data_IF_741149374937
#
_entry.id   IF_741149374937
#
_cell.length_a   1.000
_cell.length_b   1.000
_cell.length_c   1.000
_cell.angle_alpha   90.00
_cell.angle_beta   90.00
_cell.angle_gamma   90.00
#
_symmetry.space_group_name_H-M   'P 1'
#
loop_
_entity.id
_entity.type
_entity.pdbx_description
1 polymer ?
#
# COMPACT_ATOMS: atom_id res chain seq x y z
N UNK A 1 -23.72 -23.68 14.84
CA UNK A 1 -22.29 -23.29 15.28
C UNK A 1 -21.36 -23.36 13.91
N UNK A 2 -21.70 -21.78 13.28
CA UNK A 2 -21.40 -21.72 12.34
C UNK A 2 -19.96 -21.56 11.96
N UNK A 3 -18.81 -22.25 10.88
CA UNK A 3 -17.35 -22.08 11.03
C UNK A 3 -16.90 -21.17 10.22
N UNK A 4 -16.56 -19.95 10.68
CA UNK A 4 -16.18 -18.74 9.95
C UNK A 4 -14.59 -18.49 9.98
N UNK A 5 -14.25 -18.47 11.50
CA UNK A 5 -12.83 -18.42 11.62
C UNK A 5 -11.91 -19.41 10.43
N UNK A 6 -11.95 -20.23 10.31
CA UNK A 6 -11.53 -21.21 9.03
C UNK A 6 -11.50 -20.32 7.62
N UNK A 7 -12.43 -19.57 6.85
CA UNK A 7 -11.73 -19.32 5.44
C UNK A 7 -10.78 -18.53 5.41
N UNK A 8 -10.33 -17.02 6.84
CA UNK A 8 -9.48 -16.54 6.40
C UNK A 8 -7.81 -17.74 7.10
N UNK A 9 -8.07 -18.02 7.86
CA UNK A 9 -7.24 -19.18 8.41
C UNK A 9 -7.11 -19.92 7.42
N UNK A 10 -7.96 -20.63 6.28
CA UNK A 10 -7.75 -21.78 5.58
C UNK A 10 -6.78 -21.19 4.23
N UNK A 11 -6.84 -19.69 3.88
CA UNK A 11 -6.31 -19.04 2.74
C UNK A 11 -4.87 -18.66 3.24
N UNK A 12 -4.53 -18.48 4.36
CA UNK A 12 -3.10 -18.34 5.06
C UNK A 12 -2.37 -19.80 5.20
N UNK A 13 -3.08 -20.54 5.74
CA UNK A 13 -2.78 -22.16 5.69
C UNK A 13 -2.71 -22.47 4.09
N UNK A 14 -3.18 -22.05 3.26
CA UNK A 14 -2.87 -22.44 1.85
C UNK A 14 -1.66 -21.53 1.33
N UNK A 15 -1.57 -20.43 1.61
CA UNK A 15 -0.33 -19.55 1.33
C UNK A 15 0.84 -20.43 1.92
N UNK A 16 0.65 -20.70 3.07
CA UNK A 16 1.72 -20.74 3.86
C UNK A 16 2.20 -22.55 3.60
N UNK A 17 1.27 -23.05 2.78
CA UNK A 17 1.78 -24.81 2.28
C UNK A 17 2.53 -24.17 0.85
N UNK A 18 1.96 -23.67 0.48
CA UNK A 18 2.08 -22.97 -1.04
C UNK A 18 3.57 -22.47 -0.91
N UNK A 19 4.28 -21.88 -0.15
CA UNK A 19 5.23 -21.20 0.19
C UNK A 19 6.50 -22.06 0.69
N UNK A 20 5.74 -23.33 1.62
CA UNK A 20 6.85 -24.50 2.15
C UNK A 20 6.96 -25.34 0.93
N UNK A 21 5.97 -25.45 -0.27
CA UNK A 21 6.30 -25.97 -1.41
C UNK A 21 6.95 -25.79 -2.16
N UNK A 22 7.25 -24.03 -2.68
CA UNK A 22 7.99 -23.36 -3.01
C UNK A 22 9.22 -23.63 -2.30
N UNK A 23 9.92 -23.55 -0.89
CA UNK A 23 11.17 -23.83 -0.34
C UNK A 23 11.77 -25.14 -0.97
N UNK A 24 10.76 -26.04 -0.42
CA UNK A 24 11.43 -27.33 -0.86
C UNK A 24 12.37 -27.82 -2.31
N UNK A 25 11.22 -26.67 -3.13
CA UNK A 25 11.45 -26.79 -4.57
C UNK A 25 12.74 -26.23 -5.00
N UNK A 26 13.07 -25.03 -4.02
CA UNK A 26 14.32 -24.10 -4.18
C UNK A 26 15.38 -24.83 -3.66
N UNK A 27 15.28 -25.31 -2.78
CA UNK A 27 16.60 -26.22 -2.29
C UNK A 27 16.65 -27.35 -2.91
N UNK A 28 15.87 -28.35 -3.64
CA UNK A 28 16.19 -29.03 -4.62
C UNK A 28 16.92 -28.61 -5.89
N UNK A 29 16.45 -27.01 -6.44
CA UNK A 29 17.01 -26.31 -7.30
C UNK A 29 18.37 -25.87 -7.24
N UNK A 30 18.46 -25.23 -5.64
CA UNK A 30 19.69 -24.65 -5.73
C UNK A 30 20.60 -25.90 -5.27
N UNK A 31 20.65 -27.12 -4.74
CA UNK A 31 21.64 -27.95 -4.73
C UNK A 31 22.11 -28.25 -6.32
N UNK A 32 21.07 -28.62 -7.25
CA UNK A 32 21.09 -29.42 -8.21
C UNK A 32 22.06 -28.48 -9.22
N UNK A 33 21.32 -27.19 -8.96
CA UNK A 33 22.66 -26.64 -10.07
C UNK A 33 23.57 -26.39 -9.43
N UNK A 34 24.09 -26.26 -8.35
CA UNK A 34 25.42 -25.71 -7.55
C UNK A 34 26.40 -27.11 -7.45
N UNK A 35 26.14 -28.60 -7.12
CA UNK A 35 26.66 -29.78 -6.84
C UNK A 35 26.26 -30.71 -8.08
N UNK A 36 25.11 -30.52 -8.80
CA UNK A 36 24.49 -31.83 -9.69
C UNK A 36 23.74 -32.51 -9.53
N UNK A 37 23.15 -33.37 -9.91
CA UNK A 37 22.04 -34.05 -9.70
C UNK A 37 22.50 -35.21 -8.94
N UNK A 38 23.75 -35.38 -8.98
CA UNK A 38 24.11 -36.96 -8.69
C UNK A 38 24.18 -36.61 -6.44
N UNK A 39 24.47 -35.61 -6.46
CA UNK A 39 24.63 -35.15 -5.21
C UNK A 39 23.99 -34.86 -4.42
N UNK A 40 22.63 -34.63 -5.17
CA UNK A 40 21.10 -34.03 -4.22
C UNK A 40 20.78 -34.66 -2.99
N UNK A 41 20.83 -36.18 -3.24
CA UNK A 41 20.22 -36.66 -2.33
C UNK A 41 20.92 -36.72 -1.03
N UNK A 42 22.41 -37.12 -1.25
CA UNK A 42 23.37 -36.95 -0.23
C UNK A 42 23.70 -35.66 0.48
N UNK A 43 23.37 -34.81 0.14
CA UNK A 43 24.10 -33.35 0.48
C UNK A 43 22.52 -32.90 1.68
N UNK A 44 21.13 -33.25 0.66
CA UNK A 44 19.71 -32.65 1.46
C UNK A 44 19.60 -33.50 2.61
N UNK A 45 19.88 -35.03 2.52
CA UNK A 45 19.76 -35.94 3.85
C UNK A 45 20.67 -35.11 4.42
N UNK A 46 22.13 -35.45 4.25
CA UNK A 46 23.43 -34.62 5.49
C UNK A 46 23.19 -33.42 5.88
N UNK A 47 22.01 -32.11 5.94
CA UNK A 47 22.03 -30.89 5.70
C UNK A 47 20.65 -31.00 6.44
N UNK A 48 19.53 -31.95 6.69
CA UNK A 48 18.14 -31.52 6.78
C UNK A 48 18.29 -30.26 8.16
N UNK A 49 18.84 -30.45 8.46
CA UNK A 49 18.94 -29.81 9.86
C UNK A 49 18.99 -28.25 9.60
N UNK A 50 20.03 -27.79 9.10
CA UNK A 50 20.32 -26.50 8.30
C UNK A 50 18.92 -26.41 6.97
N UNK A 51 18.23 -27.46 6.44
CA UNK A 51 17.44 -26.85 5.63
C UNK A 51 15.94 -26.89 6.24
N UNK A 52 15.59 -27.30 7.27
CA UNK A 52 14.87 -27.05 8.48
C UNK A 52 14.66 -26.19 9.14
N UNK A 53 15.88 -25.04 9.09
CA UNK A 53 16.18 -24.00 9.72
C UNK A 53 16.13 -22.75 8.95
N UNK A 54 16.42 -23.02 7.65
CA UNK A 54 16.03 -22.24 6.48
C UNK A 54 14.90 -22.03 6.25
N UNK A 55 13.90 -23.52 6.31
CA UNK A 55 12.90 -23.21 5.56
C UNK A 55 11.86 -22.18 6.96
N UNK A 56 11.90 -22.68 8.35
CA UNK A 56 11.58 -22.01 9.14
C UNK A 56 11.42 -20.64 9.18
N UNK A 57 13.10 -20.23 8.94
CA UNK A 57 13.70 -18.75 8.92
C UNK A 57 13.01 -18.32 8.06
N UNK A 58 12.35 -18.58 6.78
CA UNK A 58 11.94 -17.83 5.69
C UNK A 58 10.26 -17.55 6.29
N UNK A 59 9.46 -18.64 6.84
CA UNK A 59 8.10 -18.90 7.11
C UNK A 59 8.11 -17.57 8.24
N UNK A 60 8.84 -18.09 9.08
CA UNK A 60 8.76 -16.88 10.44
C UNK A 60 8.76 -15.76 9.52
N UNK A 61 9.44 -15.33 8.73
CA UNK A 61 9.89 -13.95 8.38
C UNK A 61 8.66 -13.47 8.19
N UNK A 62 8.25 -14.64 6.75
CA UNK A 62 7.18 -14.08 5.88
C UNK A 62 5.72 -13.87 6.88
N UNK A 63 5.20 -14.91 8.00
CA UNK A 63 4.86 -14.41 9.52
C UNK A 63 4.66 -12.64 9.71
N UNK A 64 5.85 -12.81 10.15
CA UNK A 64 6.01 -11.40 10.80
C UNK A 64 5.51 -10.31 10.25
N UNK A 65 5.97 -10.16 8.91
CA UNK A 65 6.13 -9.22 7.75
C UNK A 65 4.43 -9.27 7.45
N UNK A 66 3.21 -10.68 7.63
CA UNK A 66 1.48 -10.40 7.31
C UNK A 66 1.98 -10.92 5.87
N UNK A 67 3.06 -11.40 5.38
CA UNK A 67 2.83 -12.06 3.52
C UNK A 67 1.81 -12.91 3.62
N UNK A 68 0.84 -13.64 4.34
CA UNK A 68 0.14 -14.65 4.28
C UNK A 68 -1.53 -13.70 4.39
N UNK A 69 -1.18 -12.70 4.95
CA UNK A 69 -2.77 -11.45 4.64
C UNK A 69 -2.69 -11.46 3.36
N UNK A 70 -4.38 -12.01 2.75
CA UNK A 70 -4.99 -11.75 1.71
C UNK A 70 -5.48 -10.05 1.42
N UNK A 71 -5.65 -9.56 2.78
CA UNK A 71 -5.80 -7.88 2.57
C UNK A 71 -4.68 -6.93 2.19
N UNK A 72 -3.64 -7.49 2.34
CA UNK A 72 -2.23 -6.56 2.31
C UNK A 72 -1.34 -7.20 0.80
N UNK A 73 -2.12 -8.04 0.30
CA UNK A 73 -1.78 -8.45 -0.85
C UNK A 73 -2.30 -8.35 -2.46
N UNK A 74 -3.46 -7.37 -2.24
CA UNK A 74 -4.03 -6.63 -3.26
C UNK A 74 -3.59 -5.89 -4.12
N UNK A 75 -2.29 -5.23 -3.47
CA UNK A 75 -1.66 -4.88 -4.38
C UNK A 75 -0.18 -5.41 -5.07
N UNK A 76 0.00 -5.78 -6.37
CA UNK A 76 0.92 -6.38 -6.85
C UNK A 76 2.36 -6.00 -6.60
N UNK A 77 2.50 -4.45 -6.13
CA UNK A 77 3.19 -3.35 -5.56
C UNK A 77 3.39 -4.12 -4.24
N UNK A 78 2.90 -4.41 -3.29
CA UNK A 78 2.54 -4.79 -1.67
C UNK A 78 3.39 -6.08 -2.06
N UNK A 79 2.51 -7.11 -2.83
CA UNK A 79 3.48 -8.28 -2.58
C UNK A 79 4.81 -8.27 -2.77
N UNK A 80 5.35 -7.93 -3.93
CA UNK A 80 6.78 -7.45 -3.56
C UNK A 80 7.70 -6.54 -2.57
N UNK A 81 6.65 -5.70 -2.22
CA UNK A 81 7.38 -5.53 -1.10
C UNK A 81 7.65 -5.47 0.10
N UNK A 82 6.56 -6.17 0.45
CA UNK A 82 6.72 -7.47 1.73
C UNK A 82 7.50 -8.65 1.38
N UNK A 83 7.79 -9.00 0.42
CA UNK A 83 8.18 -10.49 -0.08
C UNK A 83 10.28 -9.70 0.06
N UNK A 84 10.21 -8.89 -0.68
CA UNK A 84 11.63 -7.96 0.05
C UNK A 84 11.86 -7.77 1.12
N UNK A 85 11.01 -7.45 2.02
CA UNK A 85 11.22 -7.28 3.49
C UNK A 85 11.37 -8.28 4.18
N UNK A 86 10.13 -9.42 3.74
CA UNK A 86 10.48 -10.69 4.71
C UNK A 86 11.93 -11.45 4.09
N UNK A 87 12.26 -11.65 2.85
CA UNK A 87 13.64 -11.92 2.54
C UNK A 87 14.33 -11.05 3.37
N UNK A 88 14.86 -10.25 3.03
CA UNK A 88 15.58 -9.12 4.25
C UNK A 88 15.70 -9.88 5.84
N UNK A 89 14.60 -9.98 6.16
CA UNK A 89 14.25 -10.22 7.83
C UNK A 89 14.84 -11.94 7.71
N UNK A 90 14.81 -12.43 6.97
CA UNK A 90 15.20 -14.07 7.03
C UNK A 90 16.75 -14.39 6.68
N UNK A 91 17.05 -13.53 5.87
CA UNK A 91 18.58 -13.22 5.76
C UNK A 91 19.29 -12.74 6.90
N UNK A 92 18.91 -11.76 7.56
CA UNK A 92 19.14 -11.39 9.52
C UNK A 92 19.10 -12.49 10.06
N UNK A 93 17.79 -12.96 10.29
CA UNK A 93 17.95 -14.17 11.15
C UNK A 93 18.94 -15.21 11.19
N UNK A 94 19.15 -15.98 9.72
CA UNK A 94 19.76 -16.74 8.56
C UNK A 94 21.45 -16.34 9.44
N UNK A 95 21.79 -15.22 9.21
CA UNK A 95 23.06 -14.63 9.62
C UNK A 95 23.39 -14.17 10.74
N UNK A 96 22.58 -13.76 11.87
CA UNK A 96 22.59 -13.91 12.62
C UNK A 96 22.58 -15.37 13.62
N UNK A 97 22.22 -16.29 13.63
CA UNK A 97 22.58 -17.79 13.99
C UNK A 97 23.59 -18.44 13.01
N UNK A 98 23.92 -18.41 11.97
CA UNK A 98 25.11 -19.07 11.82
C UNK A 98 26.07 -18.60 12.42
N UNK A 99 26.37 -17.63 13.62
CA UNK A 99 27.13 -16.87 14.16
C UNK A 99 26.94 -17.88 15.35
N UNK A 100 25.71 -18.38 15.63
CA UNK A 100 25.74 -19.20 16.97
C UNK A 100 26.06 -20.47 16.88
N UNK A 101 25.27 -21.36 15.89
CA UNK A 101 25.63 -22.59 15.24
C UNK A 101 26.14 -22.39 14.03
N UNK A 102 27.99 -22.99 13.98
CA UNK A 102 28.05 -22.87 12.84
C UNK A 102 28.04 -24.18 12.13
N UNK A 103 27.56 -25.35 12.62
CA UNK A 103 27.32 -26.69 12.14
C UNK A 103 26.34 -26.67 11.03
N UNK A 104 25.24 -25.40 11.37
CA UNK A 104 23.90 -25.08 10.35
C UNK A 104 24.23 -24.76 9.09
N UNK A 105 25.51 -24.21 8.63
CA UNK A 105 26.42 -23.54 7.81
C UNK A 105 25.81 -24.45 6.30
N UNK A 106 24.84 -23.99 6.05
CA UNK A 106 24.56 -24.66 4.41
C UNK A 106 25.40 -23.96 3.36
N UNK A 107 26.08 -24.65 2.36
CA UNK A 107 27.01 -23.93 1.63
C UNK A 107 26.22 -23.11 0.80
N UNK A 108 27.61 -21.65 0.77
CA UNK A 108 27.06 -20.07 0.81
C UNK A 108 26.74 -20.30 -0.61
N UNK A 109 27.19 -20.70 -1.47
CA UNK A 109 26.67 -21.02 -3.27
C UNK A 109 25.49 -21.27 -3.25
N UNK A 110 25.30 -23.04 -2.70
CA UNK A 110 24.02 -23.31 -2.21
C UNK A 110 22.68 -22.33 -1.39
N UNK A 111 22.76 -21.96 -0.68
CA UNK A 111 22.12 -21.35 -0.07
C UNK A 111 21.75 -19.94 -0.88
N UNK A 112 22.59 -19.47 -1.52
CA UNK A 112 22.30 -17.94 -2.37
C UNK A 112 21.73 -18.45 -3.40
N UNK A 113 21.64 -19.88 -3.93
CA UNK A 113 20.95 -20.42 -5.84
C UNK A 113 19.82 -20.47 -4.91
N UNK A 114 19.13 -21.55 -3.60
CA UNK A 114 17.86 -21.73 -2.97
C UNK A 114 17.19 -20.39 -2.75
N UNK A 115 17.79 -19.47 -2.82
CA UNK A 115 17.21 -18.59 -1.97
C UNK A 115 16.68 -17.56 -3.13
N UNK A 116 17.28 -17.55 -4.53
CA UNK A 116 17.03 -16.49 -5.40
C UNK A 116 16.31 -17.81 -6.48
N UNK A 117 16.33 -19.21 -6.10
CA UNK A 117 14.96 -19.82 -6.60
C UNK A 117 13.75 -19.85 -5.91
N UNK A 118 13.70 -19.77 -4.58
CA UNK A 118 12.72 -19.34 -3.99
C UNK A 118 12.07 -18.27 -4.31
N UNK A 119 12.82 -17.10 -4.67
CA UNK A 119 12.03 -15.45 -4.92
C UNK A 119 11.62 -16.03 -6.32
N UNK A 120 11.71 -16.65 -7.01
CA UNK A 120 11.36 -16.68 -8.30
C UNK A 120 9.88 -17.04 -7.79
N UNK A 121 10.12 -18.44 -8.10
CA UNK A 121 8.93 -19.23 -7.20
C UNK A 121 8.06 -18.71 -6.13
N UNK A 122 8.44 -18.41 -5.52
CA UNK A 122 7.10 -17.80 -4.38
C UNK A 122 6.67 -16.40 -5.15
N UNK A 123 7.06 -15.45 -5.70
CA UNK A 123 6.97 -14.69 -6.29
C UNK A 123 5.75 -14.86 -7.90
N UNK A 124 6.42 -16.18 -8.09
CA UNK A 124 5.67 -16.63 -9.58
C UNK A 124 4.28 -17.41 -9.26
N UNK A 125 4.43 -18.40 -8.20
CA UNK A 125 3.15 -18.58 -7.57
C UNK A 125 2.06 -18.24 -7.20
N UNK A 126 2.25 -17.64 -6.12
CA UNK A 126 1.74 -16.49 -5.55
C UNK A 126 0.99 -15.47 -6.58
N UNK A 127 1.84 -14.67 -7.56
CA UNK A 127 1.20 -13.94 -8.96
C UNK A 127 0.00 -15.01 -9.54
N UNK A 128 0.57 -16.18 -9.61
CA UNK A 128 -0.29 -17.08 -10.60
C UNK A 128 -1.41 -17.57 -9.86
N UNK A 129 -1.16 -18.23 -8.52
CA UNK A 129 -2.43 -18.46 -7.19
C UNK A 129 -3.56 -17.39 -7.73
N UNK A 130 -2.92 -15.67 -7.22
CA UNK A 130 -3.86 -14.67 -7.80
C UNK A 130 -4.77 -14.08 -8.56
N UNK A 131 -3.59 -14.86 -9.74
CA UNK A 131 -4.25 -14.58 -11.50
C UNK A 131 -5.68 -15.69 -11.28
N UNK A 132 -5.29 -16.98 -10.84
CA UNK A 132 -6.38 -18.25 -10.60
C UNK A 132 -7.64 -17.19 -9.77
N UNK A 133 -7.01 -17.03 -8.97
CA UNK A 133 -8.45 -16.82 -7.68
C UNK A 133 -9.32 -15.11 -8.14
N UNK A 134 -8.44 -14.60 -8.82
CA UNK A 134 -9.10 -13.11 -9.77
C UNK A 134 -10.20 -13.87 -10.66
N UNK A 135 -9.82 -14.92 -11.47
CA UNK A 135 -11.04 -15.63 -11.97
C UNK A 135 -11.85 -16.12 -12.02
N UNK A 136 -11.98 -16.97 -10.76
CA UNK A 136 -12.59 -18.15 -10.15
C UNK A 136 -13.56 -17.17 -8.90
N UNK A 137 -14.94 -17.78 -8.85
CA UNK A 137 -15.62 -17.56 -7.79
C UNK A 137 -15.83 -18.38 -6.63
N UNK A 138 -14.69 -18.91 -6.79
CA UNK A 138 -14.28 -19.65 -5.36
C UNK A 138 -14.49 -19.29 -3.81
N UNK A 139 -13.97 -17.70 -3.71
CA UNK A 139 -13.93 -17.30 -2.63
C UNK A 139 -14.57 -16.13 -2.68
N UNK A 140 -15.83 -16.02 -2.52
CA UNK A 140 -16.92 -15.08 -2.83
C UNK A 140 -17.07 -14.68 -1.70
N UNK A 141 -16.68 -13.06 -0.93
CA UNK A 141 -17.10 -13.07 -0.07
C UNK A 141 -18.29 -11.97 -0.28
N UNK A 142 -19.19 -12.67 1.05
CA UNK A 142 -20.43 -12.20 0.86
C UNK A 142 -20.92 -10.71 1.91
N UNK A 143 -21.34 -9.83 1.24
CA UNK A 143 -21.24 -7.91 2.22
C UNK A 143 -22.32 -7.82 2.16
N UNK A 144 -22.56 -7.45 2.87
CA UNK A 144 -24.52 -6.76 3.34
C UNK A 144 -24.13 -5.05 3.25
N UNK A 145 -24.31 -3.92 3.00
CA UNK A 145 -24.14 -2.62 3.57
C UNK A 145 -25.50 -2.01 4.17
N UNK A 146 -24.89 -1.71 5.20
CA UNK A 146 -25.88 -0.81 6.04
C UNK A 146 -25.90 1.01 5.68
N UNK A 147 -26.83 1.03 5.10
CA UNK A 147 -27.13 2.04 4.26
C UNK A 147 -27.16 2.41 2.58
N UNK A 148 -27.88 3.30 2.24
CA UNK A 148 -28.22 3.55 0.78
C UNK A 148 -28.12 4.53 0.05
N UNK A 149 -27.12 5.54 0.60
CA UNK A 149 -26.67 6.70 0.51
C UNK A 149 -25.81 6.92 -0.64
N UNK A 150 -24.91 7.84 -1.39
CA UNK A 150 -23.78 7.85 -2.07
C UNK A 150 -22.51 7.26 -1.51
N UNK A 151 -21.96 7.23 -0.13
CA UNK A 151 -21.02 6.84 0.22
C UNK A 151 -21.43 5.00 0.03
N UNK A 152 -22.69 4.22 0.35
CA UNK A 152 -22.69 3.32 0.12
C UNK A 152 -22.94 2.86 -1.32
N UNK A 153 -23.17 3.51 -2.40
CA UNK A 153 -23.11 3.34 -3.65
C UNK A 153 -21.37 3.17 -4.31
N UNK A 154 -20.60 4.12 -4.03
CA UNK A 154 -19.12 4.40 -4.16
C UNK A 154 -18.63 3.17 -3.35
N UNK A 155 -18.79 2.81 -2.38
CA UNK A 155 -18.69 1.72 -1.65
C UNK A 155 -18.56 -0.09 -2.08
N UNK A 156 -20.05 0.31 -2.40
CA UNK A 156 -20.68 -0.96 -3.22
C UNK A 156 -19.94 -1.13 -4.83
N UNK A 157 -19.55 0.02 -5.79
CA UNK A 157 -18.85 -0.42 -6.54
C UNK A 157 -17.26 -0.46 -6.73
N UNK A 158 -16.12 0.08 -5.57
CA UNK A 158 -15.37 -0.39 -5.01
C UNK A 158 -15.50 -1.71 -4.96
N UNK A 159 -15.95 -2.28 -4.25
CA UNK A 159 -16.13 -3.68 -3.37
C UNK A 159 -15.99 -4.67 -4.22
N UNK A 160 -17.13 -4.49 -5.12
CA UNK A 160 -17.57 -5.42 -6.69
C UNK A 160 -17.10 -5.18 -7.92
N UNK A 161 -15.75 -4.24 -7.97
CA UNK A 161 -14.62 -4.35 -9.12
C UNK A 161 -14.14 -5.65 -8.96
N UNK A 162 -13.93 -5.94 -10.44
CA UNK A 162 -13.00 -7.29 -10.75
C UNK A 162 -12.02 -7.12 -10.63
N UNK A 163 -11.10 -5.61 -10.40
CA UNK A 163 -9.90 -6.11 -9.61
C UNK A 163 -9.64 -5.92 -7.83
N UNK A 164 -10.90 -6.85 -7.41
CA UNK A 164 -10.35 -6.61 -5.64
C UNK A 164 -10.61 -8.03 -5.59
N UNK A 165 -9.65 -8.32 -4.59
CA UNK A 165 -9.99 -9.76 -3.96
C UNK A 165 -9.96 -9.50 -2.63
N UNK A 166 -10.52 -10.46 -1.87
CA UNK A 166 -11.66 -11.67 -2.66
C UNK A 166 -12.73 -10.87 -3.49
N UNK A 167 -13.17 -11.75 -4.27
CA UNK A 167 -14.10 -11.58 -5.00
C UNK A 167 -15.58 -10.87 -4.18
N UNK A 168 -15.97 -9.39 -3.98
CA UNK A 168 -16.84 -9.80 -3.28
C UNK A 168 -18.15 -9.42 -3.75
N UNK A 169 -19.41 -9.89 -3.75
CA UNK A 169 -20.32 -10.64 -4.12
C UNK A 169 -21.63 -9.47 -2.54
N UNK A 170 -21.77 -8.32 -2.85
CA UNK A 170 -23.00 -7.34 -2.61
C UNK A 170 -24.29 -8.19 -2.55
N UNK A 171 -24.94 -8.63 -1.19
CA UNK A 171 -26.02 -9.03 -1.25
C UNK A 171 -27.19 -8.27 -1.17
N UNK A 172 -27.17 -7.39 -0.21
CA UNK A 172 -28.27 -6.73 -0.02
C UNK A 172 -27.36 -5.29 0.40
N UNK A 173 -28.19 -4.53 0.31
CA UNK A 173 -28.31 -2.98 1.57
C UNK A 173 -29.45 -3.11 2.15
N UNK A 174 -29.11 -2.80 3.62
CA UNK A 174 -29.77 -2.13 4.40
C UNK A 174 -30.17 -1.00 4.76
N UNK A 175 -31.18 -0.50 4.32
CA UNK A 175 -32.01 1.05 4.94
C UNK A 175 -32.28 1.25 6.35
N UNK A 176 -31.82 1.68 7.28
CA UNK A 176 -31.82 1.74 8.70
C UNK A 176 -33.48 2.67 8.95
N UNK A 177 -34.10 2.48 9.38
CA UNK A 177 -35.35 2.80 9.26
C UNK A 177 -36.29 2.95 10.74
N UNK A 178 -36.80 4.25 11.25
CA UNK A 178 -37.48 4.82 12.63
C UNK A 178 -38.68 3.89 12.43
N UNK A 179 -39.72 2.80 12.34
CA UNK A 179 -40.59 3.16 13.44
C UNK A 179 -41.81 2.92 12.38
N UNK A 180 -42.05 3.28 10.93
CA UNK A 180 -42.68 2.93 10.33
C UNK A 180 -43.43 1.66 10.05
N UNK A 181 -44.01 0.95 10.46
CA UNK A 181 -44.56 -0.25 9.95
C UNK A 181 -45.13 -0.34 9.00
N UNK A 182 -46.16 0.86 8.29
CA UNK A 182 -46.64 0.67 6.90
C UNK A 182 -46.29 1.60 5.61
N UNK A 183 -44.46 1.25 5.92
CA UNK A 183 -43.80 1.22 4.54
C UNK A 183 -43.32 -0.07 4.22
N UNK A 184 -43.60 -1.25 5.53
CA UNK A 184 -43.24 -2.48 5.24
C UNK A 184 -43.58 -3.22 4.43
N UNK A 185 -45.06 -3.08 3.61
CA UNK A 185 -46.02 -3.70 3.53
C UNK A 185 -46.01 -3.06 1.65
N UNK A 186 -45.51 -2.15 1.40
CA UNK A 186 -45.81 -2.00 -0.12
C UNK A 186 -44.98 -0.76 -0.56
N UNK A 187 -44.13 -1.24 -1.55
CA UNK A 187 -42.95 -0.55 -1.38
C UNK A 187 -41.52 -1.79 -1.88
N UNK A 188 -42.02 -2.26 -2.83
CA UNK A 188 -41.01 -2.42 -3.95
C UNK A 188 -39.62 -2.99 -3.51
N UNK A 189 -39.17 -4.26 -4.04
CA UNK A 189 -37.31 -4.61 -3.91
C UNK A 189 -37.07 -3.62 -4.90
N UNK A 190 -36.49 -2.27 -4.04
CA UNK A 190 -35.94 -1.44 -5.51
C UNK A 190 -33.87 -1.98 -5.49
N UNK A 191 -34.01 -2.29 -6.59
CA UNK A 191 -32.78 -3.35 -6.93
C UNK A 191 -31.79 -1.98 -7.08
N UNK A 192 -30.83 -1.58 -6.10
CA UNK A 192 -29.67 -1.09 -6.52
C UNK A 192 -28.50 -1.75 -6.53
N UNK A 193 -28.17 -1.41 -8.11
CA UNK A 193 -27.25 -2.33 -8.95
C UNK A 193 -27.47 -3.81 -8.86
N UNK A 194 -28.56 -3.60 -9.40
CA UNK A 194 -28.81 -5.49 -9.72
C UNK A 194 -28.63 -6.54 -7.77
N UNK A 195 -29.10 -5.82 -6.65
CA UNK A 195 -28.83 -6.15 -5.27
C UNK A 195 -30.40 -5.72 -4.56
N UNK A 196 -30.71 -6.34 -3.86
CA UNK A 196 -31.83 -6.30 -3.04
C UNK A 196 -31.92 -5.32 -2.18
N UNK A 197 -32.41 -3.92 -1.71
CA UNK A 197 -32.85 -3.40 -0.46
C UNK A 197 -33.50 -3.37 0.13
N UNK A 198 -33.45 -4.09 1.18
CA UNK A 198 -33.80 -4.22 2.66
C UNK A 198 -34.42 -3.40 3.49
N UNK A 199 -35.87 -3.11 3.62
CA UNK A 199 -36.04 -1.67 4.81
C UNK A 199 -35.55 -2.76 6.35
N UNK A 200 -35.35 -2.08 7.36
CA UNK A 200 -34.98 -3.18 8.90
C UNK A 200 -34.89 -2.09 9.57
N UNK A 201 -36.15 -2.66 11.19
CA UNK A 201 -35.65 -2.09 12.41
C UNK A 201 -34.28 -2.27 12.71
N UNK A 202 -34.23 -1.72 14.31
CA UNK A 202 -32.46 -1.49 14.48
C UNK A 202 -32.21 -3.09 15.27
N UNK A 203 -33.52 -3.83 15.65
CA UNK A 203 -33.65 -5.02 16.05
C UNK A 203 -33.42 -6.42 14.99
N UNK A 204 -34.09 -6.44 13.44
CA UNK A 204 -33.58 -7.25 12.88
C UNK A 204 -32.17 -7.20 12.04
N UNK A 205 -31.78 -6.44 11.76
CA UNK A 205 -30.23 -6.10 11.33
C UNK A 205 -29.69 -7.52 11.63
N UNK A 206 -29.37 -7.60 12.69
CA UNK A 206 -28.92 -9.35 13.10
C UNK A 206 -29.48 -10.30 12.33
N UNK A 207 -30.58 -10.34 12.78
CA UNK A 207 -31.35 -11.55 12.21
C UNK A 207 -30.60 -11.39 10.77
N UNK A 208 -31.24 -10.89 9.68
CA UNK A 208 -31.66 -10.31 7.89
C UNK A 208 -29.86 -10.71 8.22
N UNK A 209 -28.35 -10.05 8.34
CA UNK A 209 -27.42 -10.61 8.10
C UNK A 209 -27.16 -12.12 8.23
N UNK A 210 -27.37 -12.48 9.42
CA UNK A 210 -27.40 -14.09 9.28
C UNK A 210 -28.33 -14.97 8.67
N UNK A 211 -28.87 -14.48 8.24
CA UNK A 211 -30.22 -14.94 7.31
C UNK A 211 -29.52 -15.24 5.92
N UNK A 212 -28.95 -13.98 5.12
CA UNK A 212 -28.17 -13.97 4.05
C UNK A 212 -26.96 -14.41 3.94
N UNK A 213 -26.45 -15.22 5.21
CA UNK A 213 -25.01 -15.98 5.19
C UNK A 213 -24.03 -14.45 5.39
N UNK A 214 -24.05 -13.04 5.19
CA UNK A 214 -23.11 -12.41 4.96
C UNK A 214 -22.09 -12.75 6.18
N UNK A 215 -20.39 -12.21 5.26
CA UNK A 215 -19.00 -12.05 5.82
C UNK A 215 -18.46 -11.22 6.18
N UNK A 216 -19.45 -10.35 5.91
CA UNK A 216 -18.65 -9.03 5.79
C UNK A 216 -20.14 -7.81 5.90
N UNK A 217 -20.09 -6.96 6.58
CA UNK A 217 -20.89 -5.93 7.04
C UNK A 217 -20.16 -3.98 6.58
N UNK A 218 -20.59 -3.65 5.87
CA UNK A 218 -19.31 -2.28 6.02
C UNK A 218 -21.02 -1.62 6.27
N UNK A 219 -20.43 -0.82 7.06
CA UNK A 219 -21.53 0.62 7.55
C UNK A 219 -21.20 1.40 6.79
N UNK A 220 -22.07 2.11 5.80
CA UNK A 220 -21.71 3.14 4.59
C UNK A 220 -22.83 4.44 5.11
N UNK A 221 -21.88 5.19 6.30
CA UNK A 221 -22.45 6.52 7.10
C UNK A 221 -22.31 7.74 5.58
N UNK A 222 -23.21 8.48 5.70
CA UNK A 222 -23.17 9.66 4.50
C UNK A 222 -22.83 10.88 5.85
N UNK A 223 -23.51 10.63 6.91
CA UNK A 223 -22.62 11.50 7.53
C UNK A 223 -22.51 11.25 9.53
N UNK A 224 -21.76 11.69 9.95
CA UNK A 224 -20.93 11.44 11.24
C UNK A 224 -22.15 11.36 11.88
N UNK A 225 -22.13 9.93 12.96
CA UNK A 225 -23.03 10.57 13.96
C UNK A 225 -24.22 9.23 13.74
N UNK A 226 -24.33 8.90 12.29
CA UNK A 226 -25.82 8.26 11.41
C UNK A 226 -25.45 6.76 11.83
N UNK A 227 -24.66 6.00 11.95
CA UNK A 227 -24.13 4.78 12.78
C UNK A 227 -24.22 4.73 14.31
N UNK A 228 -24.37 5.95 14.69
CA UNK A 228 -24.24 5.93 16.37
C UNK A 228 -25.64 4.83 17.12
N UNK A 229 -26.36 4.76 16.66
CA UNK A 229 -27.91 4.16 17.10
C UNK A 229 -27.31 2.72 16.89
N UNK A 230 -26.51 2.21 15.96
CA UNK A 230 -26.35 0.56 15.02
C UNK A 230 -25.52 -0.37 16.10
N UNK A 231 -24.72 0.76 16.56
CA UNK A 231 -22.97 0.51 17.31
C UNK A 231 -22.97 -1.14 18.08
N UNK A 232 -24.39 -0.84 18.87
CA UNK A 232 -24.56 -1.90 19.46
C UNK A 232 -24.72 -3.47 18.98
N UNK A 233 -25.77 -3.04 17.85
CA UNK A 233 -26.09 -3.90 16.57
C UNK A 233 -24.38 -4.67 16.05
N UNK A 234 -23.91 -3.48 15.38
CA UNK A 234 -22.78 -3.62 14.71
C UNK A 234 -21.42 -4.57 15.77
N UNK A 235 -21.67 -3.97 17.21
CA UNK A 235 -20.57 -4.72 17.82
C UNK A 235 -20.76 -6.46 18.49
N UNK A 236 -22.36 -6.70 18.02
CA UNK A 236 -22.73 -8.25 18.20
C UNK A 236 -22.63 -8.91 17.58
N UNK A 237 -22.28 -8.10 16.14
CA UNK A 237 -22.32 -8.96 15.10
C UNK A 237 -20.86 -9.69 15.12
N UNK A 238 -19.81 -8.48 15.56
CA UNK A 238 -18.29 -8.71 15.19
C UNK A 238 -18.01 -9.64 16.46
N UNK A 239 -18.50 -9.86 17.42
CA UNK A 239 -18.41 -10.25 18.30
C UNK A 239 -18.73 -11.93 17.63
N UNK A 240 -20.24 -12.11 17.27
CA UNK A 240 -20.16 -13.55 16.52
C UNK A 240 -19.66 -13.65 14.93
N UNK A 241 -18.34 -13.06 14.95
CA UNK A 241 -17.50 -13.39 13.78
C UNK A 241 -17.97 -12.91 12.33
N UNK A 242 -18.77 -11.85 12.54
CA UNK A 242 -19.30 -10.79 11.00
C UNK A 242 -18.12 -9.97 11.11
N UNK A 243 -17.15 -10.03 10.32
CA UNK A 243 -16.28 -8.72 9.85
C UNK A 243 -17.23 -7.24 9.64
N UNK A 244 -16.88 -6.19 10.65
CA UNK A 244 -17.77 -4.95 10.63
C UNK A 244 -16.34 -4.03 10.09
N UNK A 245 -16.90 -3.48 9.10
CA UNK A 245 -15.97 -1.83 8.78
C UNK A 245 -16.78 -0.74 8.58
N UNK A 246 -16.17 0.17 8.83
CA UNK A 246 -16.75 1.51 8.35
C UNK A 246 -16.70 1.95 6.98
N UNK A 247 -17.72 2.88 6.44
CA UNK A 247 -17.54 2.93 4.66
C UNK A 247 -16.43 3.75 4.38
N UNK A 248 -15.27 4.69 5.32
CA UNK A 248 -14.43 5.28 5.24
C UNK A 248 -13.31 3.87 4.85
N UNK A 249 -12.74 3.22 6.19
CA UNK A 249 -12.03 2.19 6.11
C UNK A 249 -12.37 1.02 4.59
N UNK A 250 -13.73 1.13 4.20
CA UNK A 250 -13.61 0.55 2.96
C UNK A 250 -13.37 0.92 1.86
N UNK A 251 -13.31 2.79 1.73
CA UNK A 251 -13.05 3.26 0.59
C UNK A 251 -11.17 2.92 0.90
N UNK A 252 -10.60 3.30 1.87
CA UNK A 252 -8.87 3.34 1.96
C UNK A 252 -8.85 2.04 1.67
N UNK A 253 -9.26 0.74 2.05
CA UNK A 253 -8.54 -0.46 2.09
C UNK A 253 -9.26 -0.95 0.35
N UNK A 254 -10.24 -0.41 -0.22
CA UNK A 254 -10.18 -1.11 -1.54
C UNK A 254 -9.78 0.00 -2.74
N UNK A 255 -9.27 1.06 -2.18
CA UNK A 255 -8.84 1.87 -3.16
C UNK A 255 -7.18 2.43 -3.11
N UNK A 256 -7.50 2.50 -1.97
CA UNK A 256 -6.15 3.02 -1.17
C UNK A 256 -6.23 4.54 -1.44
N UNK A 257 -7.11 4.69 -1.29
CA UNK A 257 -7.08 6.45 -0.98
C UNK A 257 -7.91 6.90 0.05
N UNK A 258 -7.64 7.83 1.00
CA UNK A 258 -8.39 9.06 2.08
C UNK A 258 -9.39 9.76 1.11
N UNK A 259 -11.19 9.25 0.87
CA UNK A 259 -11.72 10.07 0.71
C UNK A 259 -12.05 11.58 1.49
N UNK A 260 -11.47 12.75 1.18
CA UNK A 260 -11.62 13.81 2.07
C UNK A 260 -12.76 14.08 2.37
N UNK A 261 -14.01 13.80 1.70
CA UNK A 261 -15.29 14.44 2.34
C UNK A 261 -15.89 13.24 3.33
N UNK A 262 -14.93 12.20 2.95
CA UNK A 262 -15.47 11.32 4.39
C UNK A 262 -14.58 11.09 5.75
N UNK A 263 -13.61 12.36 5.50
CA UNK A 263 -12.53 12.32 6.65
C UNK A 263 -13.83 13.14 8.03
N UNK A 264 -13.33 12.03 8.95
CA UNK A 264 -14.45 12.84 10.16
C UNK A 264 -13.06 13.24 11.21
N UNK A 265 -13.15 14.55 12.24
CA UNK A 265 -12.47 14.95 13.10
C UNK A 265 -12.22 13.74 14.42
N UNK A 266 -13.31 12.69 14.26
CA UNK A 266 -12.78 11.38 15.06
C UNK A 266 -11.59 10.71 14.55
N UNK A 267 -11.57 10.13 13.69
CA UNK A 267 -10.87 9.43 12.80
C UNK A 267 -9.52 10.51 12.66
N UNK A 268 -9.63 11.88 12.01
CA UNK A 268 -8.09 12.69 12.30
C UNK A 268 -7.43 12.38 13.65
N UNK A 269 -8.65 12.17 14.70
CA UNK A 269 -7.73 11.99 15.90
C UNK A 269 -6.93 10.81 16.22
N UNK A 270 -7.58 9.82 15.82
CA UNK A 270 -7.23 8.10 15.51
C UNK A 270 -6.08 7.89 14.78
N UNK A 271 -5.98 8.86 13.73
CA UNK A 271 -5.09 8.25 13.15
C UNK A 271 -3.70 9.25 13.21
N UNK A 272 -4.25 10.64 13.88
CA UNK A 272 -3.09 11.09 14.69
C UNK A 272 -2.35 10.50 15.98
N UNK A 273 -3.20 9.57 16.48
CA UNK A 273 -3.03 8.85 18.07
C UNK A 273 -1.76 7.16 16.82
N UNK A 274 -2.08 7.31 16.20
CA UNK A 274 -1.18 5.60 15.28
C UNK A 274 0.07 6.57 15.82
N UNK A 275 1.00 5.99 16.25
CA UNK A 275 2.48 6.00 16.59
C UNK A 275 2.59 6.22 14.96
N UNK A 276 2.61 7.30 14.61
CA UNK A 276 3.73 7.60 13.65
C UNK A 276 5.00 7.30 14.30
N UNK A 277 5.65 6.24 14.20
CA UNK A 277 7.03 5.71 15.18
C UNK A 277 7.92 6.60 14.73
N UNK A 278 8.87 7.45 15.56
CA UNK A 278 9.88 8.18 14.98
C UNK A 278 10.64 7.53 14.90
N UNK A 279 10.82 6.36 14.73
CA UNK A 279 11.57 5.30 13.89
C UNK A 279 11.40 5.19 12.31
N UNK A 280 10.07 5.56 12.06
CA UNK A 280 9.94 5.41 10.45
C UNK A 280 10.18 6.63 10.03
N UNK A 281 9.74 7.77 10.48
CA UNK A 281 10.40 9.26 10.06
C UNK A 281 12.41 8.92 10.24
N UNK A 282 12.84 8.58 11.36
CA UNK A 282 14.23 8.41 11.37
C UNK A 282 14.55 7.66 9.96
N UNK A 283 14.14 6.52 9.64
CA UNK A 283 14.23 5.56 8.76
C UNK A 283 14.05 6.19 7.51
N UNK A 284 13.23 7.25 7.22
CA UNK A 284 12.65 7.86 5.85
C UNK A 284 13.86 9.28 5.81
N UNK A 285 14.03 9.42 7.05
CA UNK A 285 15.02 10.49 6.75
C UNK A 285 16.68 10.08 6.36
N UNK A 286 17.23 9.14 7.36
CA UNK A 286 18.16 8.46 6.87
C UNK A 286 17.87 8.27 4.86
N UNK A 287 16.82 7.09 4.76
CA UNK A 287 17.09 7.14 3.18
C UNK A 287 16.67 8.03 2.16
N UNK A 288 15.89 9.42 2.69
CA UNK A 288 16.55 10.28 2.25
C UNK A 288 17.39 10.60 1.84
N UNK A 289 18.41 10.76 2.61
CA UNK A 289 20.07 10.85 3.25
C UNK A 289 20.53 10.25 1.67
N UNK A 290 20.23 8.94 2.09
CA UNK A 290 21.18 7.86 1.62
C UNK A 290 20.79 7.88 -0.33
N UNK A 291 19.86 8.31 -0.95
CA UNK A 291 19.18 8.16 -1.83
C UNK A 291 20.11 9.54 -2.50
N UNK A 292 19.79 10.61 -1.50
CA UNK A 292 20.43 11.82 -2.42
C UNK A 292 22.16 11.72 -2.20
N UNK A 293 22.53 11.19 -1.58
CA UNK A 293 24.10 10.80 -1.41
C UNK A 293 24.03 9.78 -2.66
N UNK A 294 23.60 8.75 -3.09
CA UNK A 294 24.10 7.91 -4.06
C UNK A 294 23.65 8.54 -5.22
N UNK A 295 22.27 9.34 -5.44
CA UNK A 295 22.18 9.97 -6.63
C UNK A 295 23.09 11.53 -7.04
N UNK A 296 23.60 12.19 -6.09
CA UNK A 296 24.03 12.92 -6.32
C UNK A 296 25.64 13.23 -6.61
N UNK A 297 26.08 11.36 -7.00
CA UNK A 297 27.47 11.58 -7.38
C UNK A 297 27.33 11.58 -9.04
N UNK A 298 26.19 11.35 -9.87
CA UNK A 298 26.00 11.43 -10.68
C UNK A 298 25.15 13.30 -11.17
N UNK A 299 24.58 13.20 -10.58
CA UNK A 299 23.66 14.13 -10.86
C UNK A 299 24.41 15.73 -10.24
N UNK A 300 25.21 16.04 -9.32
CA UNK A 300 26.39 16.66 -9.24
C UNK A 300 27.39 17.33 -10.83
N UNK A 301 27.63 16.39 -11.08
CA UNK A 301 28.32 16.67 -12.30
C UNK A 301 27.34 16.95 -13.16
N UNK A 302 26.30 16.52 -13.44
CA UNK A 302 25.70 17.02 -14.90
C UNK A 302 24.58 18.57 -14.46
N UNK A 303 24.76 18.60 -12.83
CA UNK A 303 24.48 20.33 -12.42
C UNK A 303 25.25 20.96 -12.68
N UNK A 304 26.68 20.62 -12.36
CA UNK A 304 27.76 22.07 -12.57
C UNK A 304 27.59 21.85 -14.23
N UNK A 305 27.10 21.29 -15.23
CA UNK A 305 27.64 21.42 -16.59
C UNK A 305 25.85 22.36 -17.14
N UNK A 306 25.13 21.86 -16.29
CA UNK A 306 23.88 22.91 -17.30
C UNK A 306 23.93 24.23 -15.98
N UNK A 307 24.40 24.14 -15.16
CA UNK A 307 25.29 25.85 -14.47
C UNK A 307 25.82 26.58 -15.55
N UNK A 308 26.98 25.65 -15.83
CA UNK A 308 27.75 26.34 -16.85
C UNK A 308 27.05 26.79 -18.05
N UNK A 309 25.99 25.89 -18.73
CA UNK A 309 25.07 26.05 -20.01
C UNK A 309 24.34 27.45 -19.73
N UNK A 310 23.63 27.52 -18.47
CA UNK A 310 22.58 28.57 -18.13
C UNK A 310 23.88 29.68 -17.82
N UNK A 311 24.81 30.01 -17.67
CA UNK A 311 25.08 31.25 -17.38
C UNK A 311 26.10 31.17 -18.81
N UNK A 312 26.94 30.75 -19.84
CA UNK A 312 26.35 30.53 -21.69
C UNK A 312 25.42 31.84 -22.01
N UNK A 313 24.34 31.10 -21.75
CA UNK A 313 23.34 31.12 -22.33
C UNK A 313 22.46 32.81 -21.67
N UNK A 314 22.58 32.93 -20.45
CA UNK A 314 22.13 34.01 -19.89
C UNK A 314 23.29 34.39 -18.92
N UNK A 315 24.76 35.28 -19.00
CA UNK A 315 25.29 35.33 -18.39
C UNK A 315 25.13 36.66 -17.15
N UNK A 316 24.21 37.29 -17.25
CA UNK A 316 23.96 38.21 -16.31
C UNK A 316 23.24 37.42 -15.25
N UNK A 317 22.07 36.58 -15.88
CA UNK A 317 21.23 35.91 -14.67
C UNK A 317 21.84 34.76 -13.63
N UNK A 318 21.18 34.71 -12.56
CA UNK A 318 21.99 33.59 -11.68
C UNK A 318 21.98 32.75 -12.13
N UNK A 319 22.44 31.56 -12.04
CA UNK A 319 22.50 30.18 -12.87
C UNK A 319 20.94 29.51 -11.46
N UNK A 320 20.97 29.52 -10.42
CA UNK A 320 20.06 29.30 -9.20
C UNK A 320 19.36 30.47 -9.38
N UNK A 321 17.49 29.79 -9.36
CA UNK A 321 16.90 30.26 -9.46
C UNK A 321 16.31 30.15 -7.26
N UNK A 322 15.44 30.95 -6.74
CA UNK A 322 15.35 30.79 -5.54
C UNK A 322 13.66 31.35 -5.25
N UNK A 323 13.13 30.84 -4.25
CA UNK A 323 11.74 30.64 -4.04
C UNK A 323 11.25 30.17 -2.89
N UNK A 324 10.70 31.10 -1.86
CA UNK A 324 9.57 30.91 -0.46
C UNK A 324 8.65 29.61 -1.25
N UNK A 325 8.60 28.73 -0.32
CA UNK A 325 7.45 27.99 -0.19
C UNK A 325 7.04 27.31 0.92
N UNK A 326 5.67 26.72 1.49
CA UNK A 326 5.32 25.99 2.47
C UNK A 326 6.00 24.60 2.28
N UNK A 327 6.46 24.93 3.59
CA UNK A 327 7.27 23.46 4.01
C UNK A 327 5.92 22.59 5.07
N UNK A 328 6.90 22.00 5.85
CA UNK A 328 6.57 21.10 7.05
C UNK A 328 5.56 21.63 8.66
N UNK A 329 4.48 21.64 8.44
CA UNK A 329 3.70 22.48 9.58
C UNK A 329 3.52 23.53 9.57
N UNK A 330 3.56 24.25 7.86
CA UNK A 330 3.52 25.83 7.71
C UNK A 330 4.80 26.61 7.70
N UNK A 331 5.84 25.94 8.22
CA UNK A 331 7.03 26.51 7.80
C UNK A 331 7.65 26.77 6.70
N UNK A 332 7.69 28.22 6.28
CA UNK A 332 8.26 28.95 4.96
C UNK A 332 9.70 28.17 5.22
N UNK A 333 10.07 27.51 3.99
CA UNK A 333 11.49 27.28 3.14
C UNK A 333 12.15 27.94 2.04
N UNK A 334 13.25 28.13 1.47
CA UNK A 334 13.40 28.12 0.50
C UNK A 334 13.92 27.43 -0.93
N UNK A 335 13.31 27.26 -1.29
CA UNK A 335 13.72 25.99 -2.64
C UNK A 335 14.20 26.75 -3.79
N UNK A 336 15.73 25.60 -3.92
CA UNK A 336 16.48 26.11 -5.12
C UNK A 336 16.17 24.98 -6.34
N UNK A 337 16.49 25.84 -7.31
CA UNK A 337 16.26 25.45 -8.74
C UNK A 337 17.10 25.76 -9.80
N UNK A 338 17.22 25.22 -10.91
CA UNK A 338 18.27 25.90 -12.52
C UNK A 338 17.36 26.63 -12.80
N UNK A 339 17.75 28.01 -13.25
CA UNK A 339 16.74 29.15 -13.40
C UNK A 339 16.66 28.42 -15.41
N UNK A 340 15.34 28.07 -15.51
CA UNK A 340 14.41 28.13 -16.86
C UNK A 340 13.76 28.78 -17.37
N UNK A 341 13.62 29.66 -17.00
CA UNK A 341 12.65 31.54 -17.43
C UNK A 341 13.60 32.85 -17.47
N UNK A 342 12.94 33.59 -18.21
CA UNK A 342 13.66 34.62 -18.09
C UNK A 342 14.18 35.98 -16.98
N UNK A 343 14.89 36.36 -16.96
CA UNK A 343 14.82 36.80 -16.11
C UNK A 343 13.74 38.65 -15.72
N UNK A 344 13.57 38.88 -16.63
CA UNK A 344 11.87 39.88 -16.75
C UNK A 344 10.71 39.23 -16.59
N UNK A 345 10.48 37.83 -16.73
CA UNK A 345 9.66 37.10 -16.49
C UNK A 345 8.76 36.89 -15.11
N UNK A 346 9.45 37.07 -14.01
CA UNK A 346 9.14 37.20 -12.82
C UNK A 346 8.43 38.82 -12.22
N UNK A 347 8.52 39.66 -12.92
CA UNK A 347 8.09 40.67 -12.47
C UNK A 347 6.76 41.06 -12.27
N UNK A 348 5.57 40.43 -11.38
CA UNK A 348 3.89 40.17 -11.39
C UNK A 348 3.89 39.57 -10.29
N UNK A 349 2.62 39.11 -10.14
CA UNK A 349 1.97 38.15 -8.95
C UNK A 349 2.06 36.78 -9.57
N UNK A 350 2.08 35.62 -8.54
CA UNK A 350 2.08 34.57 -9.02
C UNK A 350 1.04 33.91 -9.73
N UNK A 351 1.66 33.70 -11.06
CA UNK A 351 0.75 32.76 -11.79
C UNK A 351 0.86 31.57 -12.58
N UNK A 352 0.54 30.80 -12.45
CA UNK A 352 0.62 29.13 -12.95
C UNK A 352 1.50 29.20 -14.06
N UNK A 353 2.82 28.17 -14.48
CA UNK A 353 3.22 28.30 -15.41
C UNK A 353 2.12 27.11 -16.38
N UNK A 354 2.09 27.90 -17.14
CA UNK A 354 1.32 27.13 -18.57
C UNK A 354 2.56 26.02 -19.28
N UNK A 355 1.87 25.10 -20.52
CA UNK A 355 2.73 24.18 -20.81
C UNK A 355 3.81 24.43 -21.88
N UNK A 356 3.61 26.25 -22.67
CA UNK A 356 4.02 26.49 -23.77
C UNK A 356 4.30 28.19 -23.35
N UNK A 357 4.51 28.08 -22.03
CA UNK A 357 5.10 29.50 -21.70
C UNK A 357 6.23 30.21 -22.39
N UNK A 358 5.82 31.61 -22.88
CA UNK A 358 7.03 32.02 -23.81
C UNK A 358 7.95 32.65 -22.89
N UNK A 359 8.06 32.48 -21.41
CA UNK A 359 8.88 33.29 -20.28
C UNK A 359 10.08 32.09 -20.59
N UNK A 360 10.11 30.79 -20.84
CA UNK A 360 10.75 29.55 -20.67
C UNK A 360 12.03 30.33 -21.58
N UNK A 361 13.55 30.05 -21.44
CA UNK A 361 13.97 29.35 -22.36
C UNK A 361 13.92 28.18 -23.30
N UNK A 362 14.93 28.27 -24.59
CA UNK A 362 15.25 26.85 -25.05
C UNK A 362 15.63 25.78 -24.50
N UNK A 363 16.70 26.42 -23.77
CA UNK A 363 17.29 25.64 -22.76
C UNK A 363 16.75 24.91 -21.39
N UNK A 364 16.11 26.01 -20.92
CA UNK A 364 14.79 26.08 -19.79
C UNK A 364 13.85 24.64 -20.51
N UNK A 365 13.54 24.75 -21.17
CA UNK A 365 12.38 23.73 -21.67
C UNK A 365 12.87 22.37 -21.80
N UNK A 366 14.60 22.32 -22.05
CA UNK A 366 15.22 20.98 -22.23
C UNK A 366 14.72 20.50 -20.61
N UNK A 367 15.47 21.47 -20.06
CA UNK A 367 15.76 21.29 -18.50
C UNK A 367 14.45 20.67 -17.49
N UNK A 368 13.42 21.50 -18.06
CA UNK A 368 12.06 21.15 -17.47
C UNK A 368 11.85 19.66 -17.67
N UNK A 369 11.88 19.44 -18.98
CA UNK A 369 11.33 18.16 -19.53
C UNK A 369 12.15 17.06 -18.82
N UNK A 370 13.13 17.16 -18.57
CA UNK A 370 13.98 15.98 -17.87
C UNK A 370 13.96 16.01 -16.42
N UNK A 371 13.11 17.32 -15.86
CA UNK A 371 13.87 17.51 -14.45
C UNK A 371 15.00 17.94 -14.21
N UNK A 372 16.07 18.41 -14.93
CA UNK A 372 17.15 18.43 -14.52
C UNK A 372 17.46 19.77 -14.00
N UNK A 373 16.67 20.64 -13.96
CA UNK A 373 16.17 22.11 -13.35
C UNK A 373 15.81 21.58 -11.38
N UNK A 374 15.42 20.43 -11.46
CA UNK A 374 15.26 20.71 -9.75
C UNK A 374 16.48 19.25 -9.28
N UNK A 375 17.71 19.26 -9.83
CA UNK A 375 19.10 19.06 -9.37
C UNK A 375 19.28 19.80 -7.50
N UNK A 376 19.30 21.46 -8.12
CA UNK A 376 19.73 21.75 -6.90
C UNK A 376 18.81 21.43 -5.51
N UNK A 377 17.27 21.09 -5.81
CA UNK A 377 16.89 20.80 -4.61
C UNK A 377 17.37 19.40 -3.89
N UNK A 378 18.08 18.89 -4.33
CA UNK A 378 19.02 18.07 -3.44
C UNK A 378 19.70 18.59 -2.52
N UNK A 379 19.74 19.66 -2.10
CA UNK A 379 20.35 20.60 -1.11
C UNK A 379 18.91 20.46 -0.30
N UNK A 380 17.72 21.15 -0.75
CA UNK A 380 16.83 21.60 0.34
C UNK A 380 16.72 20.03 1.12
N UNK A 381 16.68 18.09 0.56
CA UNK A 381 16.32 17.75 0.81
C UNK A 381 17.84 17.40 1.99
N UNK A 382 18.77 17.26 1.54
CA UNK A 382 19.61 17.52 2.94
C UNK A 382 19.73 18.29 4.29
N UNK A 383 19.36 19.33 3.69
CA UNK A 383 18.91 20.41 4.76
C UNK A 383 17.80 19.62 5.51
N UNK A 384 16.85 18.97 5.21
CA UNK A 384 15.36 18.69 5.82
C UNK A 384 14.29 19.17 5.69
N UNK A 385 14.56 20.12 4.81
CA UNK A 385 13.50 21.07 4.35
C UNK A 385 12.07 20.22 3.35
N UNK A 386 12.89 19.17 2.47
CA UNK A 386 12.41 18.56 1.66
C UNK A 386 12.79 16.82 1.88
N UNK A 387 11.53 16.18 1.33
CA UNK A 387 11.80 14.68 1.09
C UNK A 387 11.88 14.48 -0.44
N UNK A 388 12.74 13.09 -0.62
CA UNK A 388 12.07 12.63 -2.28
C UNK A 388 10.95 12.29 -2.48
N UNK A 389 10.40 11.94 -1.43
CA UNK A 389 8.85 11.45 -1.35
C UNK A 389 7.87 12.40 -0.17
N UNK A 390 7.22 13.19 -1.09
CA UNK A 390 6.06 13.74 -0.35
C UNK A 390 5.43 14.97 -1.23
N UNK A 391 4.50 15.45 -0.40
CA UNK A 391 3.53 16.26 -1.03
C UNK A 391 4.35 17.48 -1.66
N UNK A 392 3.68 18.31 -3.08
CA UNK A 392 4.52 19.70 -3.53
C UNK A 392 4.43 20.73 -2.58
N UNK A 393 5.70 21.23 -2.13
CA UNK A 393 5.24 22.51 -1.48
C UNK A 393 5.04 23.70 -2.72
N UNK A 394 4.05 24.14 -1.77
CA UNK A 394 3.24 25.23 -2.43
C UNK A 394 4.19 26.58 -2.05
N UNK A 395 3.39 27.83 -3.25
CA UNK A 395 3.76 28.89 -2.56
C UNK A 395 3.07 29.38 -1.38
N UNK A 396 3.54 30.25 -0.43
CA UNK A 396 2.86 30.80 0.53
C UNK A 396 1.56 31.94 0.14
N UNK A 397 1.38 32.61 -0.89
CA UNK A 397 0.39 32.74 -1.42
C UNK A 397 -0.66 31.85 -2.00
N UNK A 398 -0.88 30.68 -2.49
CA UNK A 398 -1.96 29.84 -2.57
C UNK A 398 -1.92 28.75 -1.36
N UNK A 399 -1.15 28.87 -0.58
CA UNK A 399 -1.79 28.12 0.93
C UNK A 399 -2.24 28.64 1.61
N UNK A 400 -2.62 29.99 1.76
CA UNK A 400 -3.73 30.82 2.65
C UNK A 400 -5.03 30.51 1.87
#
# INVERSE_FOLDING_TARGET
MVPRRNILHAQTLWLAVLDLACLVLAVVIGVAARLGTDALGEYVLGHIDGWIYFGASIVLANFVVGSYGIQITVSRFNLVVNWIFALVVALIVLSITSLAWFELLLGRGVLALAILAYAGLSIGAKGLLYAVLFRSKLFLYRVVILGVGPTARDVAKLVSGPNVLPSHKVLAYLRPGSGDATAMAEGSAVSLDGSSVIATGNDMIEDIVRSLGADLLIAAADREGEMRPYYQTLRRLRLRGIEVIDGLTAVELYSGRIPLDLVTDSWLMQASLEPSIELVRRFKRMFDIVAVVLTGIVLIPVGIVVAFLIKLTAPMSPAIYVQQRVGQFGKSFTIYKFRTMLEKAEKGKAVWAQEDDPRVTRLGRILRKFRLDEIPQLWNILRGEMSIVGPRPEQPELAD
#
